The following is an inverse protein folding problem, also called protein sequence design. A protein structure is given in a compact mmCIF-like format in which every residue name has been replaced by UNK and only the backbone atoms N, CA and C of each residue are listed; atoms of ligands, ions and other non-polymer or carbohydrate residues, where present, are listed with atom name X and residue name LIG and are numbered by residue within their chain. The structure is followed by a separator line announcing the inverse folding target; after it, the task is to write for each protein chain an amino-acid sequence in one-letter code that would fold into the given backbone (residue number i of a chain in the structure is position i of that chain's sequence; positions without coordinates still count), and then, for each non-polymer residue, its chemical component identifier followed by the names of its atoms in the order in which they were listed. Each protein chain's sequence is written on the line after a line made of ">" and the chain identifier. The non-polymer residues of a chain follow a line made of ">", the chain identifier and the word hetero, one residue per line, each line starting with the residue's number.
data_IF_298845250636
#
_entry.id   IF_298845250636
#
_cell.length_a   1.000
_cell.length_b   1.000
_cell.length_c   1.000
_cell.angle_alpha   90.00
_cell.angle_beta   90.00
_cell.angle_gamma   90.00
#
_symmetry.space_group_name_H-M   'P 1'
#
loop_
_entity.id
_entity.type
_entity.pdbx_description
1 polymer ?
#
# COMPACT_ATOMS: atom_id res chain seq x y z
N UNK A 1 -48.96 61.12 -1.07
CA UNK A 1 -49.45 61.29 -2.46
C UNK A 1 -47.92 61.59 -3.21
N UNK A 2 -48.25 61.09 -4.47
CA UNK A 2 -47.49 61.80 -5.12
C UNK A 2 -46.03 61.19 -5.58
N UNK A 3 -45.21 60.34 -6.17
CA UNK A 3 -44.18 60.20 -7.04
C UNK A 3 -42.49 60.69 -6.47
N UNK A 4 -41.93 59.77 -7.46
CA UNK A 4 -40.67 58.60 -7.87
C UNK A 4 -39.61 60.19 -7.99
N UNK A 5 -38.36 59.25 -7.33
CA UNK A 5 -37.11 59.47 -7.73
C UNK A 5 -36.23 58.40 -8.36
N UNK A 6 -36.18 59.01 -9.54
CA UNK A 6 -35.04 58.42 -10.39
C UNK A 6 -33.82 58.64 -9.97
N UNK A 7 -32.67 57.82 -11.00
CA UNK A 7 -31.05 57.38 -10.79
C UNK A 7 -30.72 57.51 -9.52
N UNK A 8 -29.63 56.69 -9.33
CA UNK A 8 -28.29 56.27 -9.09
C UNK A 8 -27.40 55.03 -9.99
N UNK A 9 -26.54 54.63 -10.63
CA UNK A 9 -25.94 53.97 -11.38
C UNK A 9 -24.80 53.15 -10.24
N UNK A 10 -24.77 52.08 -10.03
CA UNK A 10 -23.65 51.52 -10.04
C UNK A 10 -23.56 50.23 -10.32
N UNK A 11 -22.61 49.95 -11.34
CA UNK A 11 -22.22 48.91 -11.57
C UNK A 11 -21.43 47.68 -10.45
N UNK A 12 -21.86 46.89 -10.73
CA UNK A 12 -21.01 44.95 -10.33
C UNK A 12 -20.91 44.12 -11.73
N UNK A 13 -20.27 44.23 -12.40
CA UNK A 13 -20.38 42.82 -12.82
C UNK A 13 -20.12 41.36 -12.48
N UNK A 14 -20.99 40.70 -13.01
CA UNK A 14 -20.88 39.59 -12.48
C UNK A 14 -20.11 38.26 -13.48
N UNK A 15 -18.92 38.34 -12.92
CA UNK A 15 -18.05 37.67 -14.31
C UNK A 15 -18.21 35.95 -13.78
N UNK A 16 -18.86 35.23 -14.87
CA UNK A 16 -18.84 33.80 -15.32
C UNK A 16 -17.61 33.03 -14.44
N UNK A 17 -18.07 31.70 -13.67
CA UNK A 17 -17.03 30.76 -13.72
C UNK A 17 -17.67 29.44 -13.62
N UNK A 18 -17.60 28.77 -14.75
CA UNK A 18 -17.95 27.60 -15.13
C UNK A 18 -17.16 26.47 -14.28
N UNK A 19 -18.61 25.56 -14.13
CA UNK A 19 -18.30 24.56 -13.90
C UNK A 19 -16.94 23.52 -13.86
N UNK A 20 -16.71 22.95 -13.16
CA UNK A 20 -15.27 22.23 -12.67
C UNK A 20 -15.76 21.28 -11.26
N UNK A 21 -17.36 20.67 -11.54
CA UNK A 21 -17.64 19.13 -10.28
C UNK A 21 -15.96 18.28 -10.52
N UNK A 22 -15.05 18.21 -9.48
CA UNK A 22 -14.66 17.89 -8.96
C UNK A 22 -15.27 16.78 -8.16
N UNK A 23 -15.31 15.01 -8.69
CA UNK A 23 -15.86 14.00 -8.04
C UNK A 23 -14.73 13.57 -7.22
N UNK A 24 -15.11 14.33 -6.06
CA UNK A 24 -14.73 14.05 -4.49
C UNK A 24 -15.08 12.59 -4.52
N UNK A 25 -14.25 11.35 -4.81
CA UNK A 25 -14.15 10.07 -4.26
C UNK A 25 -14.20 10.01 -3.16
N UNK A 26 -14.80 9.84 -2.40
CA UNK A 26 -14.38 9.32 -0.61
C UNK A 26 -13.54 8.60 -0.34
N UNK A 27 -12.65 8.85 -0.42
CA UNK A 27 -11.68 7.97 0.10
C UNK A 27 -11.72 7.00 1.47
N UNK A 28 -11.94 5.99 1.39
CA UNK A 28 -12.69 4.88 2.61
C UNK A 28 -11.61 5.59 3.48
N UNK A 29 -11.68 5.86 4.90
CA UNK A 29 -10.78 5.71 5.79
C UNK A 29 -10.20 4.80 6.10
N UNK A 30 -8.66 5.23 6.22
CA UNK A 30 -7.65 3.81 6.42
C UNK A 30 -8.75 2.66 7.43
N UNK A 31 -9.01 3.24 8.29
CA UNK A 31 -9.39 3.23 9.69
C UNK A 31 -10.64 2.36 9.84
N UNK A 32 -11.62 2.51 8.69
CA UNK A 32 -13.11 1.49 8.68
C UNK A 32 -12.25 0.52 8.36
N UNK A 33 -10.99 -0.04 6.96
CA UNK A 33 -10.98 -1.13 6.75
C UNK A 33 -10.21 -2.04 7.34
N UNK A 34 -9.20 -1.44 8.44
CA UNK A 34 -8.28 -1.95 9.55
C UNK A 34 -9.80 -2.47 10.32
N UNK A 35 -10.66 -2.44 10.46
CA UNK A 35 -11.42 -2.97 11.92
C UNK A 35 -12.48 -4.43 11.57
N UNK A 36 -12.35 -4.52 9.99
CA UNK A 36 -12.63 -6.17 9.86
C UNK A 36 -11.42 -7.20 10.07
N UNK A 37 -11.22 -7.83 10.91
CA UNK A 37 -10.52 -8.40 10.93
C UNK A 37 -9.47 -8.96 9.47
N UNK A 38 -8.45 -8.62 9.82
CA UNK A 38 -7.73 -8.73 8.27
C UNK A 38 -7.64 -9.45 7.51
N UNK A 39 -8.28 -10.72 8.43
CA UNK A 39 -7.96 -12.11 7.30
C UNK A 39 -8.86 -12.94 8.19
N UNK A 40 -9.65 -13.68 7.82
CA UNK A 40 -10.10 -14.75 8.88
C UNK A 40 -9.30 -15.85 9.05
N UNK A 41 -9.67 -16.96 9.54
CA UNK A 41 -8.58 -18.04 10.10
C UNK A 41 -8.32 -18.51 9.05
N UNK A 42 -9.28 -19.29 7.81
CA UNK A 42 -8.61 -20.03 7.23
C UNK A 42 -7.26 -19.00 6.04
N UNK A 43 -7.59 -18.02 5.91
CA UNK A 43 -6.64 -16.95 5.33
C UNK A 43 -5.31 -16.62 6.10
N UNK A 44 -5.36 -17.02 7.29
CA UNK A 44 -4.37 -16.73 8.35
C UNK A 44 -3.47 -17.69 8.11
N UNK A 45 -4.10 -18.88 8.17
CA UNK A 45 -3.43 -20.52 7.93
C UNK A 45 -2.74 -20.13 6.78
N UNK A 46 -3.06 -19.94 5.70
CA UNK A 46 -2.46 -20.07 4.02
C UNK A 46 -1.39 -19.28 4.55
N UNK A 47 -1.78 -17.93 4.84
CA UNK A 47 -0.55 -16.92 4.24
C UNK A 47 0.70 -17.19 6.03
N UNK A 48 0.42 -18.11 6.89
CA UNK A 48 1.21 -18.82 7.68
C UNK A 48 2.04 -19.56 7.22
N UNK A 49 1.31 -20.82 6.57
CA UNK A 49 2.04 -22.09 6.39
C UNK A 49 2.47 -21.52 4.57
N UNK A 50 2.54 -20.76 3.93
CA UNK A 50 3.07 -20.18 3.09
C UNK A 50 4.43 -19.27 3.65
N UNK A 51 4.40 -18.82 4.27
CA UNK A 51 5.62 -17.82 5.07
C UNK A 51 6.87 -19.14 5.57
N UNK A 52 6.23 -19.94 6.58
CA UNK A 52 6.48 -21.17 7.14
C UNK A 52 7.65 -22.19 6.13
N UNK A 53 6.87 -22.30 4.68
CA UNK A 53 7.66 -23.03 4.16
C UNK A 53 8.29 -22.04 2.90
N UNK A 54 8.80 -21.02 3.45
CA UNK A 54 9.96 -20.50 2.58
C UNK A 54 11.09 -20.76 2.44
N UNK A 55 11.81 -20.93 1.64
CA UNK A 55 13.39 -20.49 1.33
C UNK A 55 13.94 -19.70 1.68
N UNK A 56 15.76 -19.66 2.35
CA UNK A 56 16.34 -18.59 2.55
C UNK A 56 16.45 -17.66 1.29
N UNK A 57 16.10 -17.97 0.16
CA UNK A 57 16.58 -17.38 -1.10
C UNK A 57 14.67 -16.18 -1.35
N UNK A 58 13.91 -16.45 -0.72
CA UNK A 58 12.18 -15.88 -0.91
C UNK A 58 12.46 -14.52 -1.44
N UNK A 59 13.38 -13.91 -0.09
CA UNK A 59 13.44 -12.07 -0.07
C UNK A 59 13.91 -12.20 -1.20
N UNK A 60 14.94 -12.88 -2.04
CA UNK A 60 16.07 -12.88 -3.02
C UNK A 60 14.79 -12.40 -4.28
N UNK A 61 13.99 -13.25 -4.61
CA UNK A 61 13.22 -13.57 -5.35
C UNK A 61 12.16 -12.75 -5.56
N UNK A 62 11.58 -12.09 -4.51
CA UNK A 62 11.00 -10.75 -4.24
C UNK A 62 11.46 -9.53 -4.57
N UNK A 63 12.89 -9.28 -4.12
CA UNK A 63 13.44 -8.26 -5.10
C UNK A 63 13.51 -8.42 -6.60
N UNK A 64 14.17 -9.78 -6.90
CA UNK A 64 14.38 -9.66 -8.23
C UNK A 64 13.48 -9.53 -9.05
N UNK A 65 11.88 -10.01 -9.05
CA UNK A 65 10.54 -9.26 -9.55
C UNK A 65 10.28 -7.74 -9.58
N UNK A 66 10.77 -6.93 -8.55
CA UNK A 66 10.59 -5.93 -8.65
C UNK A 66 12.40 -5.09 -9.40
N UNK A 67 13.22 -5.22 -9.29
CA UNK A 67 14.20 -5.31 -10.38
C UNK A 67 13.92 -5.12 -11.94
N UNK A 68 12.80 -5.94 -12.13
CA UNK A 68 12.50 -6.46 -13.57
C UNK A 68 11.33 -5.67 -14.20
N UNK A 69 10.63 -4.99 -13.29
CA UNK A 69 9.07 -3.84 -13.03
C UNK A 69 9.95 -2.77 -13.20
N UNK A 70 10.96 -2.21 -12.20
CA UNK A 70 11.12 -0.99 -11.65
C UNK A 70 12.55 -0.58 -11.84
N UNK A 71 13.11 -0.74 -13.16
CA UNK A 71 14.44 0.13 -13.66
C UNK A 71 15.01 1.13 -12.84
N UNK A 72 14.38 2.19 -11.71
CA UNK A 72 14.68 2.66 -10.76
C UNK A 72 15.21 2.36 -9.46
N UNK A 73 14.32 1.13 -9.32
CA UNK A 73 14.53 0.15 -8.44
C UNK A 73 16.14 -0.83 -8.42
N UNK A 74 16.48 -0.91 -9.95
CA UNK A 74 17.75 -1.51 -10.17
C UNK A 74 18.95 -0.88 -10.00
N UNK A 75 18.93 0.67 -9.82
CA UNK A 75 20.07 1.02 -10.01
C UNK A 75 20.19 2.08 -8.36
N UNK A 76 19.15 1.53 -7.41
CA UNK A 76 18.95 2.15 -5.63
C UNK A 76 20.41 1.29 -5.29
N UNK A 77 21.56 2.12 -4.57
CA UNK A 77 22.13 1.73 -3.55
C UNK A 77 22.35 0.50 -2.92
N UNK A 78 21.47 1.07 -2.01
CA UNK A 78 21.16 0.21 -0.38
C UNK A 78 20.22 -1.13 -0.14
N UNK A 79 20.38 -1.64 -1.44
CA UNK A 79 19.72 -3.07 -1.49
C UNK A 79 20.07 -3.62 -0.25
N UNK A 80 20.96 -3.82 0.11
CA UNK A 80 21.05 -4.65 1.52
C UNK A 80 20.46 -4.83 2.86
N UNK A 81 19.98 -3.36 3.00
CA UNK A 81 19.63 -2.95 4.04
C UNK A 81 17.55 -3.10 3.84
N UNK A 82 17.23 -2.52 2.59
CA UNK A 82 16.02 -3.31 2.07
C UNK A 82 15.90 -4.97 2.35
N UNK A 83 16.30 -5.79 1.61
CA UNK A 83 16.31 -7.28 1.76
C UNK A 83 16.99 -7.57 3.90
N UNK A 84 17.73 -7.02 4.16
CA UNK A 84 17.18 -7.51 6.02
C UNK A 84 15.74 -6.90 6.46
N UNK A 85 16.03 -5.65 6.31
CA UNK A 85 14.59 -5.56 6.81
C UNK A 85 13.40 -6.16 6.36
N UNK A 86 13.21 -6.27 5.12
CA UNK A 86 11.82 -7.11 4.54
C UNK A 86 12.29 -8.69 4.89
N UNK A 87 13.06 -9.17 5.25
CA UNK A 87 13.34 -10.36 6.03
C UNK A 87 13.31 -10.47 7.31
N UNK A 88 13.35 -9.22 8.33
CA UNK A 88 12.67 -9.41 9.50
C UNK A 88 11.28 -9.24 9.56
N UNK A 89 10.58 -8.39 8.31
CA UNK A 89 9.24 -7.51 8.85
C UNK A 89 8.08 -8.89 8.13
N UNK A 90 8.95 -9.79 7.35
CA UNK A 90 7.41 -10.66 7.00
C UNK A 90 7.16 -11.74 8.29
N UNK A 91 8.15 -12.58 8.76
CA UNK A 91 7.80 -14.05 9.88
C UNK A 91 7.10 -12.82 11.45
N UNK A 92 7.52 -11.26 11.23
CA UNK A 92 6.87 -10.85 12.45
C UNK A 92 5.27 -10.57 12.64
N UNK A 93 5.33 -9.43 11.25
CA UNK A 93 4.32 -9.45 10.64
C UNK A 93 3.07 -10.70 10.55
N UNK A 94 3.45 -11.89 10.07
CA UNK A 94 2.41 -13.27 9.80
C UNK A 94 2.52 -13.42 11.30
N UNK A 95 2.91 -13.74 12.12
CA UNK A 95 2.94 -13.97 13.96
C UNK A 95 1.61 -13.04 13.98
N UNK A 96 1.51 -11.85 13.82
CA UNK A 96 0.47 -11.15 14.46
C UNK A 96 -0.77 -10.43 13.43
N UNK A 97 -0.94 -11.26 12.85
CA UNK A 97 -2.25 -11.21 11.74
C UNK A 97 -3.92 -11.01 12.52
N UNK A 98 -3.50 -11.68 13.76
CA UNK A 98 -4.46 -10.93 14.20
C UNK A 98 -4.95 -10.22 15.25
N UNK A 99 -3.72 -8.93 15.46
CA UNK A 99 -3.83 -7.94 15.71
C UNK A 99 -3.26 -6.53 14.92
N UNK A 100 -4.77 -6.20 14.96
CA UNK A 100 -4.67 -5.31 13.54
C UNK A 100 -3.57 -3.75 13.75
N UNK A 101 -3.55 -3.46 15.46
CA UNK A 101 -2.60 -2.48 16.05
C UNK A 101 -1.10 -2.76 16.17
N UNK A 102 -0.82 -3.92 16.18
CA UNK A 102 0.69 -4.46 16.02
C UNK A 102 0.65 -4.60 14.75
N UNK A 103 -0.04 -5.10 13.93
CA UNK A 103 0.29 -4.84 12.10
C UNK A 103 0.81 -3.60 11.91
N UNK A 104 0.44 -2.85 12.26
CA UNK A 104 -0.13 -1.67 12.30
C UNK A 104 1.12 -0.95 12.59
N UNK A 105 2.13 -0.75 13.76
CA UNK A 105 3.35 -0.60 14.33
C UNK A 105 4.48 -1.43 13.47
N UNK A 106 4.07 -2.40 12.72
CA UNK A 106 5.03 -3.31 12.30
C UNK A 106 5.50 -2.55 11.00
N UNK A 107 4.34 -2.67 10.40
CA UNK A 107 4.38 -1.49 9.38
C UNK A 107 4.93 0.03 9.38
N UNK A 108 4.48 0.16 10.34
CA UNK A 108 5.02 1.51 10.36
C UNK A 108 6.75 1.83 10.55
N UNK A 109 7.15 0.93 11.38
CA UNK A 109 8.41 0.57 11.34
C UNK A 109 9.37 0.34 10.52
N UNK A 110 8.49 -0.78 9.48
CA UNK A 110 9.32 -0.87 8.22
C UNK A 110 9.50 0.24 7.17
N UNK A 111 8.09 1.02 7.35
CA UNK A 111 8.19 2.46 6.77
C UNK A 111 9.22 3.51 7.12
N UNK A 112 9.31 3.60 8.05
CA UNK A 112 10.21 4.10 9.01
C UNK A 112 11.85 4.13 8.34
N UNK A 113 12.17 2.71 8.80
CA UNK A 113 13.64 2.57 8.16
C UNK A 113 13.75 2.46 6.62
N UNK A 114 12.57 2.44 5.99
CA UNK A 114 12.59 2.99 4.47
C UNK A 114 12.69 4.36 4.44
N UNK A 115 12.37 4.76 5.01
CA UNK A 115 12.26 6.66 4.62
C UNK A 115 13.40 7.22 4.77
N UNK A 116 14.48 6.44 5.66
CA UNK A 116 16.12 6.97 5.68
C UNK A 116 16.56 6.83 4.05
N UNK A 117 16.00 6.14 3.42
CA UNK A 117 16.62 6.27 1.81
C UNK A 117 16.07 6.95 0.75
N UNK A 118 14.57 7.73 1.05
CA UNK A 118 14.37 8.92 0.35
C UNK A 118 15.30 9.79 -0.24
N UNK A 119 16.57 10.07 0.37
CA UNK A 119 17.53 10.82 0.15
C UNK A 119 18.05 10.46 -1.10
N UNK A 120 18.02 9.18 -0.70
CA UNK A 120 19.49 8.17 -2.34
C UNK A 120 17.93 7.51 -3.33
N UNK A 121 17.07 8.59 -3.31
CA UNK A 121 15.77 7.93 -4.38
C UNK A 121 15.05 6.64 -4.54
N UNK A 122 14.54 6.45 -3.29
CA UNK A 122 13.45 5.55 -2.40
C UNK A 122 12.19 6.07 -2.80
N UNK A 123 11.63 5.77 -3.36
CA UNK A 123 10.36 6.34 -3.92
C UNK A 123 8.53 5.52 -2.96
N UNK A 124 7.90 5.97 -2.82
CA UNK A 124 7.11 5.60 -2.18
C UNK A 124 6.33 4.84 -2.76
N UNK A 125 6.26 4.68 -4.31
CA UNK A 125 5.85 3.82 -5.30
C UNK A 125 5.95 2.51 -5.00
N UNK A 126 7.45 2.38 -4.47
CA UNK A 126 8.06 1.07 -4.69
C UNK A 126 7.28 0.02 -4.11
N UNK A 127 6.64 0.46 -2.24
CA UNK A 127 6.29 -0.22 -1.17
C UNK A 127 4.97 -1.02 -2.25
N UNK A 128 4.12 -0.32 -3.38
CA UNK A 128 3.54 -1.38 -4.20
C UNK A 128 4.08 -2.39 -5.02
N UNK A 129 5.02 -2.17 -6.00
CA UNK A 129 6.06 -3.09 -6.41
C UNK A 129 6.40 -4.17 -5.25
N UNK A 130 6.89 -3.60 -4.11
CA UNK A 130 7.31 -4.46 -3.20
C UNK A 130 6.22 -5.93 -2.89
N UNK A 131 4.84 -4.92 -2.31
CA UNK A 131 3.94 -6.12 -2.27
C UNK A 131 3.20 -6.81 -3.34
N UNK A 132 3.23 -6.36 -4.57
CA UNK A 132 2.82 -7.00 -5.91
C UNK A 132 3.81 -8.56 -6.18
N UNK A 133 4.96 -7.87 -5.74
CA UNK A 133 6.42 -8.90 -5.64
C UNK A 133 5.92 -10.27 -4.33
N UNK A 134 5.32 -9.64 -3.54
CA UNK A 134 5.66 -10.66 -2.34
C UNK A 134 4.03 -11.89 -2.65
N UNK A 135 3.30 -11.44 -3.13
CA UNK A 135 1.93 -11.74 -3.23
C UNK A 135 2.00 -12.81 -4.04
N UNK A 136 2.77 -12.62 -5.44
CA UNK A 136 3.55 -12.95 -6.45
C UNK A 136 3.91 -14.45 -6.28
N UNK A 137 5.45 -13.99 -4.89
CA UNK A 137 5.86 -15.45 -4.74
C UNK A 137 5.39 -16.31 -3.71
N UNK A 138 4.41 -15.56 -3.09
CA UNK A 138 3.20 -16.40 -2.07
C UNK A 138 2.63 -17.38 -2.82
N UNK A 139 1.66 -16.57 -3.85
CA UNK A 139 0.89 -17.85 -5.12
C UNK A 139 1.92 -18.44 -5.82
N UNK A 140 3.20 -18.18 -6.06
CA UNK A 140 3.82 -19.26 -6.58
C UNK A 140 3.93 -20.15 -5.75
N UNK A 141 4.77 -20.21 -4.68
CA UNK A 141 4.68 -21.22 -3.49
C UNK A 141 4.07 -21.92 -2.78
N UNK A 142 2.97 -21.18 -2.79
CA UNK A 142 1.73 -22.10 -1.97
C UNK A 142 0.72 -23.00 -3.60
N UNK A 143 1.33 -22.72 -4.74
CA UNK A 143 0.33 -23.52 -5.66
C UNK A 143 0.13 -24.76 -5.59
N UNK A 144 0.72 -25.79 -4.98
CA UNK A 144 1.02 -26.99 -4.66
C UNK A 144 0.06 -27.30 -3.48
N UNK A 145 -0.32 -26.59 -2.76
CA UNK A 145 -1.12 -26.75 -1.21
C UNK A 145 -2.76 -26.41 -1.43
N UNK A 146 -2.56 -24.77 -2.05
CA UNK A 146 -3.98 -24.53 -1.99
C UNK A 146 -4.39 -23.85 -3.51
N UNK A 147 -5.75 -23.68 -4.12
CA UNK A 147 -5.76 -23.20 -5.42
C UNK A 147 -5.82 -21.57 -5.29
N UNK A 148 -5.10 -21.42 -6.56
CA UNK A 148 -4.61 -20.22 -6.99
C UNK A 148 -5.88 -18.93 -6.37
N UNK A 149 -7.06 -18.92 -6.35
CA UNK A 149 -7.79 -18.21 -5.83
C UNK A 149 -7.95 -17.95 -4.50
N UNK A 150 -7.94 -19.14 -3.20
CA UNK A 150 -7.56 -18.95 -2.00
C UNK A 150 -6.55 -18.16 -1.94
N UNK A 151 -5.25 -18.79 -2.17
CA UNK A 151 -3.87 -17.72 -2.19
C UNK A 151 -4.06 -15.83 -2.06
N UNK A 152 -4.59 -15.96 -3.33
CA UNK A 152 -5.17 -14.71 -3.87
C UNK A 152 -6.06 -13.43 -3.10
N UNK A 153 -7.21 -14.48 -2.43
CA UNK A 153 -8.07 -14.41 -1.67
C UNK A 153 -7.33 -13.93 -0.18
N UNK A 154 -6.31 -14.63 0.56
CA UNK A 154 -5.87 -14.58 1.51
C UNK A 154 -4.55 -13.33 1.64
N UNK A 155 -4.02 -13.34 0.24
CA UNK A 155 -2.57 -12.29 0.02
C UNK A 155 -3.06 -10.65 -0.33
#
# INVERSE_FOLDING_TARGET
>A
MGNAKSSETTKNLQAESDKISVDTRKRPSLNSQLKKGLLNTSQRQIVKGCLDSAKEDFVDRIYRRVYDKKEEFRIFEFKSDLYSSLREFLPKVVEKLTDAEEVRRLSEDLGAKYLKFRVFGFKNDFFGAIADAVTTECVFLDASVHPTSETLAAW
#
